data_IF_142875946953
#
_entry.id   IF_142875946953
#
_cell.length_a   1.000
_cell.length_b   1.000
_cell.length_c   1.000
_cell.angle_alpha   90.00
_cell.angle_beta   90.00
_cell.angle_gamma   90.00
#
_symmetry.space_group_name_H-M   'P 1'
#
loop_
_entity.id
_entity.type
_entity.pdbx_description
1 polymer ?
#
# COMPACT_ATOMS: atom_id res chain seq x y z
N UNK A 1 6.29 8.73 42.67
CA UNK A 1 7.46 7.44 41.63
C UNK A 1 8.32 6.74 42.36
N UNK A 2 7.96 5.53 42.36
CA UNK A 2 8.82 4.42 42.69
C UNK A 2 10.19 4.45 42.13
N UNK A 3 11.19 4.81 43.19
CA UNK A 3 13.02 4.68 42.74
C UNK A 3 13.06 3.55 42.68
N UNK A 4 12.75 2.75 42.92
CA UNK A 4 13.33 0.94 42.50
C UNK A 4 12.86 0.43 41.12
N UNK A 5 11.90 0.99 40.46
CA UNK A 5 11.64 0.71 39.29
C UNK A 5 12.62 1.08 38.53
N UNK A 6 13.38 -0.18 37.20
CA UNK A 6 14.02 0.34 36.47
C UNK A 6 13.84 1.70 35.33
N UNK A 7 14.30 2.38 34.45
CA UNK A 7 14.21 3.19 33.92
C UNK A 7 13.90 2.59 32.36
N UNK A 8 12.45 2.91 31.76
CA UNK A 8 12.40 2.36 30.70
C UNK A 8 13.51 2.41 29.92
N UNK A 9 13.85 1.33 29.01
CA UNK A 9 15.40 1.65 27.52
C UNK A 9 14.40 2.03 26.56
N UNK A 10 15.02 3.02 26.02
CA UNK A 10 14.76 3.69 24.39
C UNK A 10 14.69 1.95 23.69
N UNK A 11 13.59 2.30 22.65
CA UNK A 11 13.45 1.23 21.77
C UNK A 11 14.67 0.77 20.94
N UNK A 12 14.85 -0.27 20.48
CA UNK A 12 16.43 -0.24 19.87
C UNK A 12 16.00 -0.04 18.82
N UNK A 13 16.60 0.83 17.75
CA UNK A 13 16.58 1.19 16.11
C UNK A 13 16.45 0.10 15.47
N UNK A 14 16.90 -1.15 15.75
CA UNK A 14 17.23 -2.57 14.55
C UNK A 14 15.66 -3.26 14.93
N UNK A 15 14.68 -2.72 15.59
CA UNK A 15 13.28 -3.39 15.46
C UNK A 15 12.30 -2.48 14.95
N UNK A 16 12.19 -2.29 13.53
CA UNK A 16 11.75 -1.87 12.73
C UNK A 16 10.43 -2.82 12.31
N UNK A 17 9.29 -2.35 11.93
CA UNK A 17 8.45 -2.98 11.39
C UNK A 17 7.38 -2.70 9.96
N UNK A 18 7.52 -3.29 9.50
CA UNK A 18 6.86 -2.88 7.76
C UNK A 18 5.37 -2.47 8.02
N UNK A 19 4.58 -1.39 7.57
CA UNK A 19 3.41 -1.30 7.60
C UNK A 19 2.36 -2.33 6.66
N UNK A 20 1.73 -2.86 7.39
CA UNK A 20 0.71 -4.11 7.14
C UNK A 20 0.44 -4.13 5.64
N UNK A 21 0.01 -3.14 4.98
CA UNK A 21 -0.51 -2.61 3.62
C UNK A 21 0.27 -2.97 2.83
N UNK A 22 2.01 -2.66 3.04
CA UNK A 22 3.26 -2.83 1.79
C UNK A 22 3.43 -4.31 2.43
N UNK A 23 3.03 -5.20 3.28
CA UNK A 23 3.12 -6.43 3.78
C UNK A 23 2.23 -7.57 2.89
N UNK A 24 1.37 -7.36 2.73
CA UNK A 24 0.03 -7.57 1.70
C UNK A 24 0.12 -7.26 0.32
N UNK A 25 0.85 -6.02 -0.03
CA UNK A 25 1.07 -5.64 -1.40
C UNK A 25 2.04 -6.97 -2.08
N UNK A 26 3.35 -6.68 -0.87
CA UNK A 26 4.51 -7.43 -1.38
C UNK A 26 4.05 -8.75 -1.94
N UNK A 27 3.13 -9.59 -0.88
CA UNK A 27 2.76 -10.90 -1.19
C UNK A 27 1.96 -10.73 -2.17
N UNK A 28 0.67 -10.44 -2.47
CA UNK A 28 -0.18 -10.36 -3.56
C UNK A 28 1.05 -10.42 -4.97
N UNK A 29 1.67 -9.41 -4.97
CA UNK A 29 2.40 -9.47 -5.93
C UNK A 29 3.48 -10.64 -6.23
N UNK A 30 3.84 -11.22 -5.51
CA UNK A 30 4.76 -12.03 -5.72
C UNK A 30 4.13 -13.44 -6.05
N UNK A 31 2.63 -13.37 -5.94
CA UNK A 31 1.84 -14.48 -6.35
C UNK A 31 1.27 -14.52 -8.19
N UNK A 32 1.22 -12.82 -8.14
CA UNK A 32 1.21 -12.74 -9.71
C UNK A 32 2.60 -13.22 -10.37
N UNK A 33 3.95 -12.88 -9.82
CA UNK A 33 5.13 -12.99 -10.23
C UNK A 33 5.08 -14.09 -10.95
N UNK A 34 4.89 -14.70 -9.72
CA UNK A 34 5.15 -16.24 -10.60
C UNK A 34 4.18 -17.27 -10.99
N UNK A 35 3.01 -16.42 -11.47
CA UNK A 35 2.02 -16.55 -12.93
C UNK A 35 2.42 -16.25 -14.05
N UNK A 36 4.30 -15.61 -14.00
CA UNK A 36 4.36 -14.63 -15.09
C UNK A 36 4.03 -13.55 -15.28
N UNK A 37 3.20 -12.90 -14.96
CA UNK A 37 2.69 -10.95 -14.67
C UNK A 37 4.15 -10.49 -14.07
N UNK A 38 3.93 -8.96 -14.80
CA UNK A 38 4.73 -8.16 -14.36
C UNK A 38 3.90 -7.05 -13.44
N UNK A 39 4.42 -6.41 -12.27
CA UNK A 39 3.80 -5.81 -11.21
C UNK A 39 4.04 -4.30 -11.77
N UNK A 40 3.06 -3.00 -12.48
CA UNK A 40 3.89 -1.80 -12.87
C UNK A 40 2.99 -1.10 -11.77
N UNK A 41 3.72 -0.05 -11.36
CA UNK A 41 2.71 1.38 -10.72
C UNK A 41 2.25 1.89 -11.97
N UNK A 42 1.16 2.89 -11.66
CA UNK A 42 0.24 3.97 -12.37
C UNK A 42 0.85 5.31 -11.60
N UNK A 43 0.66 6.07 -11.78
CA UNK A 43 0.36 7.33 -11.83
C UNK A 43 -0.41 7.55 -10.81
N UNK A 44 -0.42 8.26 -9.55
CA UNK A 44 -1.77 8.51 -8.35
C UNK A 44 -2.74 9.39 -9.52
N UNK A 45 -1.85 10.51 -10.16
CA UNK A 45 -3.06 11.75 -10.83
C UNK A 45 -2.96 11.14 -12.27
N UNK A 46 -3.94 11.28 -12.97
CA UNK A 46 -4.56 10.70 -14.16
C UNK A 46 -5.33 11.13 -14.79
N UNK A 47 -5.81 11.37 -16.22
CA UNK A 47 -6.90 11.94 -17.22
C UNK A 47 -8.36 11.31 -17.15
N UNK A 48 -9.12 12.26 -17.37
CA UNK A 48 -10.58 11.43 -17.41
C UNK A 48 -10.95 10.38 -18.40
N UNK A 49 -10.05 10.26 -19.31
CA UNK A 49 -10.34 9.18 -20.34
C UNK A 49 -9.86 7.93 -19.73
N UNK A 50 -8.77 7.46 -18.91
CA UNK A 50 -8.05 6.62 -18.92
C UNK A 50 -8.75 5.94 -17.53
N UNK A 51 -9.25 7.26 -16.83
CA UNK A 51 -10.15 6.41 -15.40
C UNK A 51 -11.25 6.28 -15.81
N UNK A 52 -12.34 7.35 -16.74
CA UNK A 52 -13.78 6.57 -16.60
C UNK A 52 -13.71 6.68 -18.12
N UNK A 53 -13.48 7.15 -19.25
CA UNK A 53 -14.11 6.95 -20.53
C UNK A 53 -13.84 5.68 -21.43
N UNK A 54 -13.00 5.74 -21.03
CA UNK A 54 -12.22 3.85 -21.57
C UNK A 54 -12.68 2.48 -20.76
N UNK A 55 -13.42 2.88 -19.65
CA UNK A 55 -13.68 2.13 -18.40
C UNK A 55 -14.88 1.88 -18.79
N UNK A 56 -16.04 2.23 -19.75
CA UNK A 56 -17.38 2.02 -19.59
C UNK A 56 -18.47 3.10 -18.75
N UNK A 57 -17.14 4.50 -18.15
CA UNK A 57 -18.25 5.45 -17.90
C UNK A 57 -18.72 6.62 -18.19
N UNK A 58 -20.37 6.70 -18.77
CA UNK A 58 -20.36 7.64 -19.63
C UNK A 58 -20.18 9.02 -18.59
N UNK A 59 -20.43 10.06 -19.25
CA UNK A 59 -21.08 11.61 -18.77
C UNK A 59 -22.02 11.53 -18.02
N UNK A 60 -21.84 11.75 -16.99
CA UNK A 60 -23.03 11.86 -15.65
C UNK A 60 -23.59 10.06 -15.33
N UNK A 61 -22.31 9.16 -15.02
CA UNK A 61 -22.40 8.19 -14.30
C UNK A 61 -22.04 8.23 -13.06
N UNK A 62 -23.03 7.89 -11.67
CA UNK A 62 -23.38 7.97 -10.26
C UNK A 62 -21.56 7.56 -9.49
N UNK A 63 -20.81 6.83 -10.18
CA UNK A 63 -19.71 6.12 -9.74
C UNK A 63 -18.30 7.06 -10.21
N UNK A 64 -18.91 8.10 -11.21
CA UNK A 64 -17.67 9.30 -12.06
C UNK A 64 -17.66 10.40 -11.03
#
# INVERSE_FOLDING_TARGET
MDINTAIPALLPTNQGSIHPLMQEIERISDIFYRMGFVVEESREIDDQFHMFESLNFPKGHPAR
#
